data_IF_086283399609
#
_entry.id   IF_086283399609
#
_cell.length_a   1.000
_cell.length_b   1.000
_cell.length_c   1.000
_cell.angle_alpha   90.00
_cell.angle_beta   90.00
_cell.angle_gamma   90.00
#
_symmetry.space_group_name_H-M   'P 1'
#
loop_
_entity.id
_entity.type
_entity.pdbx_description
1 polymer ?
#
# COMPACT_ATOMS: atom_id res chain seq x y z
N UNK A 1 19.04 -14.04 0.19
CA UNK A 1 18.17 -13.76 1.39
C UNK A 1 17.56 -12.03 1.99
N UNK A 2 17.89 -11.33 1.61
CA UNK A 2 17.49 -10.31 2.18
C UNK A 2 15.89 -9.97 1.56
N UNK A 3 15.91 -10.28 0.18
CA UNK A 3 14.32 -10.10 -0.56
C UNK A 3 13.34 -11.13 0.26
N UNK A 4 13.20 -12.16 0.65
CA UNK A 4 12.62 -12.83 1.43
C UNK A 4 12.78 -12.45 3.07
N UNK A 5 13.51 -11.70 3.78
CA UNK A 5 12.67 -10.93 4.96
C UNK A 5 12.23 -9.47 4.66
N UNK A 6 12.17 -8.67 3.19
CA UNK A 6 10.84 -8.27 3.18
C UNK A 6 9.49 -8.89 2.55
N UNK A 7 9.43 -9.67 1.87
CA UNK A 7 7.93 -10.42 1.81
C UNK A 7 7.70 -10.54 3.60
N UNK A 8 8.59 -11.29 4.23
CA UNK A 8 8.29 -11.64 5.47
C UNK A 8 7.40 -10.72 6.16
N UNK A 9 8.38 -9.74 6.38
CA UNK A 9 8.21 -8.55 6.91
C UNK A 9 6.77 -7.49 6.61
N UNK A 10 6.30 -7.82 5.24
CA UNK A 10 4.99 -7.57 4.87
C UNK A 10 3.77 -8.57 5.39
N UNK A 11 3.79 -9.64 5.01
CA UNK A 11 3.49 -10.58 5.36
C UNK A 11 2.67 -10.19 6.74
N UNK A 12 3.89 -9.90 7.67
CA UNK A 12 3.56 -10.02 8.89
C UNK A 12 2.74 -8.89 9.46
N UNK A 13 3.36 -7.54 8.84
CA UNK A 13 2.23 -6.44 9.11
C UNK A 13 0.89 -6.30 8.52
N UNK A 14 0.68 -7.31 7.25
CA UNK A 14 -0.67 -7.71 6.68
C UNK A 14 -1.40 -8.40 7.75
N UNK A 15 -0.64 -9.23 8.56
CA UNK A 15 -1.56 -10.13 9.26
C UNK A 15 -1.63 -9.65 10.58
N UNK A 16 -1.07 -8.72 11.11
CA UNK A 16 -1.49 -7.67 12.58
C UNK A 16 -2.41 -6.42 11.87
N UNK A 17 -2.68 -6.37 10.70
CA UNK A 17 -3.72 -5.42 10.35
C UNK A 17 -5.06 -6.20 10.67
N UNK A 18 -5.13 -7.78 9.63
CA UNK A 18 -6.03 -8.46 9.88
C UNK A 18 -6.55 -8.55 11.23
N UNK A 19 -5.61 -9.14 12.24
CA UNK A 19 -5.57 -9.47 13.16
C UNK A 19 -6.28 -8.79 14.46
N UNK A 20 -5.95 -7.22 14.10
CA UNK A 20 -6.19 -5.97 14.67
C UNK A 20 -7.86 -6.30 14.02
N UNK A 21 -8.20 -6.37 12.95
CA UNK A 21 -9.78 -6.15 12.33
C UNK A 21 -10.67 -7.03 13.06
N UNK A 22 -9.90 -8.65 13.07
CA UNK A 22 -10.82 -9.91 13.47
C UNK A 22 -11.07 -9.12 15.24
N UNK A 23 -9.84 -9.13 15.93
CA UNK A 23 -9.91 -8.40 17.67
C UNK A 23 -11.15 -7.20 17.65
N UNK A 24 -11.05 -6.11 16.75
CA UNK A 24 -12.15 -5.23 16.61
C UNK A 24 -13.59 -5.79 16.72
N UNK A 25 -14.00 -6.91 15.82
CA UNK A 25 -15.34 -7.20 15.27
C UNK A 25 -15.77 -8.37 16.37
N UNK A 26 -14.74 -8.93 17.35
CA UNK A 26 -14.88 -10.19 18.24
C UNK A 26 -15.30 -11.83 17.15
N UNK A 27 -14.44 -11.55 16.31
CA UNK A 27 -14.61 -12.94 15.02
C UNK A 27 -13.76 -13.76 15.29
N UNK A 28 -13.23 -14.13 16.94
CA UNK A 28 -13.01 -15.28 17.30
C UNK A 28 -14.10 -16.12 18.28
N UNK A 29 -15.05 -14.98 18.58
CA UNK A 29 -16.51 -15.00 19.29
C UNK A 29 -17.78 -15.36 18.75
N UNK A 30 -17.68 -15.22 17.84
CA UNK A 30 -19.20 -14.87 16.99
C UNK A 30 -19.20 -17.08 17.22
N UNK A 31 -20.38 -17.26 17.00
CA UNK A 31 -21.42 -18.33 16.84
C UNK A 31 -21.52 -18.47 15.70
N UNK A 32 -22.12 -17.46 14.97
CA UNK A 32 -22.86 -17.44 13.58
C UNK A 32 -21.70 -17.61 12.78
N UNK A 33 -22.07 -18.48 11.63
CA UNK A 33 -20.91 -19.07 10.73
C UNK A 33 -21.16 -17.65 9.78
N UNK A 34 -21.92 -16.96 9.27
CA UNK A 34 -21.99 -16.41 8.16
C UNK A 34 -21.68 -14.98 8.88
N UNK A 35 -21.71 -14.66 10.11
CA UNK A 35 -21.52 -13.69 10.88
C UNK A 35 -19.63 -13.44 10.74
N UNK A 36 -19.04 -14.60 10.91
CA UNK A 36 -18.02 -15.05 11.43
C UNK A 36 -17.15 -14.74 9.88
N UNK A 37 -17.86 -15.38 8.59
CA UNK A 37 -17.06 -15.23 7.49
C UNK A 37 -16.68 -14.01 7.17
N UNK A 38 -17.90 -12.80 7.30
CA UNK A 38 -17.95 -11.53 6.92
C UNK A 38 -17.14 -11.38 7.18
N UNK A 39 -16.59 -11.00 8.78
CA UNK A 39 -15.62 -10.54 9.41
C UNK A 39 -14.11 -10.99 9.08
N UNK A 40 -13.88 -12.14 8.73
CA UNK A 40 -12.95 -12.49 7.97
C UNK A 40 -12.66 -12.14 6.54
N UNK A 41 -13.71 -12.31 5.80
CA UNK A 41 -13.34 -11.11 4.56
C UNK A 41 -13.24 -9.82 4.84
N UNK A 42 -13.63 -9.40 5.39
CA UNK A 42 -13.49 -7.86 5.57
C UNK A 42 -12.24 -7.40 6.03
N UNK A 43 -11.21 -8.50 6.99
CA UNK A 43 -10.10 -8.40 7.77
C UNK A 43 -8.84 -8.10 6.62
N UNK A 44 -9.07 -9.30 5.58
CA UNK A 44 -8.60 -9.64 4.96
C UNK A 44 -8.27 -8.72 3.31
N UNK A 45 -9.75 -8.24 3.55
CA UNK A 45 -9.95 -7.19 2.02
C UNK A 45 -9.58 -5.65 2.64
N UNK A 46 -9.56 -5.01 3.97
CA UNK A 46 -9.22 -4.01 4.68
C UNK A 46 -7.23 -4.30 4.34
N UNK A 47 -7.07 -5.49 4.92
CA UNK A 47 -5.50 -5.71 4.83
C UNK A 47 -4.73 -5.58 3.40
N UNK A 48 -5.29 -6.00 2.72
CA UNK A 48 -5.18 -6.62 0.93
C UNK A 48 -5.06 -5.10 0.21
N UNK A 49 -5.98 -4.15 0.63
CA UNK A 49 -6.51 -2.52 -0.27
C UNK A 49 -5.24 -1.79 0.25
N UNK A 50 -4.79 -2.39 1.81
CA UNK A 50 -4.27 -0.98 2.14
C UNK A 50 -2.47 -1.42 1.79
N UNK A 51 -2.04 -2.87 2.10
CA UNK A 51 -1.16 -2.98 1.27
C UNK A 51 -1.43 -2.60 -0.38
N UNK A 52 -2.02 -2.73 -1.08
CA UNK A 52 -1.97 -2.33 -2.52
C UNK A 52 -2.17 -0.91 -3.02
N UNK A 53 -2.77 -0.28 -2.21
CA UNK A 53 -2.64 1.14 -2.19
C UNK A 53 -1.23 2.00 -2.31
N UNK A 54 -0.61 1.20 -0.74
CA UNK A 54 0.53 1.69 -0.47
C UNK A 54 1.74 1.42 -1.16
N UNK A 55 1.35 0.10 -1.90
CA UNK A 55 2.01 -0.50 -2.96
C UNK A 55 1.98 0.29 -5.09
N UNK A 56 1.14 0.72 -4.81
CA UNK A 56 0.53 1.86 -5.99
C UNK A 56 0.90 2.79 -5.83
N UNK A 57 1.13 3.87 -4.77
CA UNK A 57 1.36 5.02 -4.27
C UNK A 57 3.15 4.92 -4.90
N UNK A 58 3.97 4.01 -4.48
CA UNK A 58 5.20 3.70 -4.61
C UNK A 58 5.42 3.46 -5.98
N UNK A 59 4.87 2.40 -6.83
CA UNK A 59 4.64 2.61 -7.97
C UNK A 59 4.97 3.73 -8.88
N UNK A 60 4.00 4.48 -8.50
CA UNK A 60 3.10 5.90 -9.56
C UNK A 60 4.48 6.71 -8.64
N UNK A 61 5.46 6.46 -7.83
CA UNK A 61 6.18 7.33 -7.16
C UNK A 61 7.36 6.93 -8.30
N UNK A 62 7.57 6.09 -8.47
CA UNK A 62 9.15 5.71 -9.03
C UNK A 62 8.92 5.82 -10.38
N UNK A 63 7.37 5.51 -11.07
CA UNK A 63 6.73 6.18 -12.80
C UNK A 63 7.41 7.70 -12.69
N UNK A 64 7.24 8.55 -11.72
CA UNK A 64 7.66 10.04 -12.22
C UNK A 64 6.54 10.63 -12.20
N UNK A 65 5.03 10.19 -11.19
CA UNK A 65 3.93 11.19 -11.58
C UNK A 65 3.80 11.95 -10.08
N UNK A 66 4.77 11.98 -9.19
CA UNK A 66 5.10 12.58 -7.65
C UNK A 66 6.01 13.54 -8.05
N UNK A 67 6.87 12.91 -9.07
CA UNK A 67 8.34 14.20 -9.01
C UNK A 67 7.94 15.72 -9.98
N UNK A 68 7.14 15.59 -10.42
CA UNK A 68 6.32 16.64 -11.38
C UNK A 68 5.93 17.71 -10.44
N UNK A 69 5.30 16.84 -9.22
CA UNK A 69 4.48 17.50 -7.83
C UNK A 69 5.69 17.80 -6.92
N UNK A 70 6.73 17.15 -6.78
CA UNK A 70 7.81 17.67 -6.04
C UNK A 70 8.95 18.32 -6.65
N UNK A 71 8.64 18.86 -7.54
CA UNK A 71 9.37 19.75 -8.25
C UNK A 71 8.22 21.03 -8.22
N UNK A 72 7.24 21.16 -8.66
CA UNK A 72 6.46 22.10 -8.45
C UNK A 72 6.54 23.33 -7.26
N UNK A 73 6.63 22.04 -5.71
CA UNK A 73 6.43 22.58 -4.55
C UNK A 73 7.89 22.53 -4.51
N UNK A 74 9.09 22.58 -4.93
CA UNK A 74 10.20 23.02 -5.00
C UNK A 74 9.89 24.35 -5.37
N UNK A 75 9.91 24.31 -6.72
CA UNK A 75 9.85 25.80 -7.35
C UNK A 75 9.17 27.13 -6.62
N UNK A 76 7.97 26.73 -5.85
CA UNK A 76 7.21 27.39 -5.49
C UNK A 76 7.91 27.96 -4.68
N UNK A 77 8.69 27.05 -3.64
CA UNK A 77 9.38 27.38 -2.24
C UNK A 77 10.32 28.14 -2.33
N UNK A 78 11.18 28.14 -3.78
CA UNK A 78 11.98 29.06 -4.47
C UNK A 78 11.88 30.48 -5.02
N UNK A 79 10.72 30.31 -5.44
CA UNK A 79 9.67 31.93 -5.56
C UNK A 79 9.49 32.53 -3.96
N UNK A 80 9.32 31.63 -3.25
CA UNK A 80 9.06 32.26 -1.37
C UNK A 80 10.73 33.02 -1.07
N UNK A 81 11.47 31.89 -1.53
CA UNK A 81 13.34 32.06 -1.15
C UNK A 81 13.31 33.66 -1.77
N UNK A 82 14.14 34.74 -0.98
CA UNK A 82 14.68 35.35 -1.97
C UNK A 82 15.48 35.33 -3.01
N UNK A 83 15.32 36.32 -3.72
CA UNK A 83 16.11 35.99 -5.86
C UNK A 83 17.77 35.68 -5.54
N UNK A 84 18.27 35.88 -4.23
CA UNK A 84 19.68 35.60 -4.32
C UNK A 84 20.06 33.98 -3.84
N UNK A 85 19.48 33.24 -3.74
CA UNK A 85 19.39 32.07 -3.29
C UNK A 85 19.50 31.07 -4.91
N UNK A 86 20.49 30.34 -5.76
CA UNK A 86 20.48 29.54 -6.54
C UNK A 86 19.78 28.49 -6.51
N UNK A 87 18.95 28.32 -7.89
CA UNK A 87 18.14 26.88 -7.88
C UNK A 87 19.06 25.81 -7.80
N UNK A 88 19.00 24.98 -6.95
CA UNK A 88 19.63 23.65 -6.88
C UNK A 88 19.71 22.86 -8.07
N UNK A 89 18.17 22.33 -8.84
CA UNK A 89 17.82 22.27 -9.87
C UNK A 89 17.69 23.38 -10.96
N UNK A 90 18.02 23.46 -12.46
CA UNK A 90 18.26 24.22 -13.43
C UNK A 90 16.97 23.79 -14.23
N UNK A 91 16.59 22.65 -14.55
CA UNK A 91 15.59 22.05 -15.13
C UNK A 91 15.30 21.01 -15.04
N UNK A 92 13.95 20.91 -15.03
CA UNK A 92 12.62 19.28 -14.66
C UNK A 92 13.63 17.75 -14.58
N UNK A 93 14.80 18.11 -16.19
CA UNK A 93 15.53 17.07 -15.87
C UNK A 93 16.09 17.38 -15.28
N UNK A 94 17.01 17.78 -14.91
CA UNK A 94 18.23 17.70 -13.68
C UNK A 94 17.94 17.32 -12.63
N UNK A 95 16.63 17.44 -12.14
CA UNK A 95 15.73 16.66 -10.79
C UNK A 95 15.18 15.75 -11.20
N UNK A 96 14.58 14.91 -12.23
CA UNK A 96 14.10 13.83 -12.66
C UNK A 96 15.78 12.42 -12.45
N UNK A 97 16.63 13.08 -13.41
CA UNK A 97 17.94 12.58 -13.49
C UNK A 97 18.58 12.21 -11.95
N UNK A 98 18.51 13.24 -10.93
CA UNK A 98 18.62 12.67 -9.56
C UNK A 98 17.94 12.12 -8.85
N UNK A 99 16.46 11.76 -9.20
CA UNK A 99 15.66 11.08 -7.80
C UNK A 99 15.42 9.51 -9.35
N UNK A 100 16.77 9.27 -10.42
CA UNK A 100 16.16 8.19 -11.18
C UNK A 100 16.74 7.06 -10.45
N UNK A 101 18.16 7.66 -9.61
CA UNK A 101 19.40 6.57 -9.12
C UNK A 101 18.41 6.42 -7.35
N UNK A 102 17.12 6.75 -7.14
CA UNK A 102 16.67 6.49 -5.71
C UNK A 102 15.19 5.37 -5.75
N UNK A 103 15.36 5.02 -6.87
CA UNK A 103 13.99 3.81 -7.30
C UNK A 103 13.77 2.66 -5.97
N UNK A 104 12.80 3.02 -5.60
CA UNK A 104 12.75 1.78 -4.35
C UNK A 104 12.17 0.51 -4.97
N UNK A 105 12.74 -0.83 -4.84
CA UNK A 105 12.24 -1.73 -4.99
C UNK A 105 10.78 -2.28 -4.48
N UNK A 106 9.62 -2.13 -4.87
CA UNK A 106 8.27 -2.55 -4.03
C UNK A 106 6.90 -3.42 -4.76
N UNK A 107 7.93 -4.47 -5.51
CA UNK A 107 7.14 -5.40 -6.23
C UNK A 107 6.71 -6.49 -5.45
N UNK A 108 7.28 -6.40 -3.64
CA UNK A 108 7.12 -7.50 -2.71
C UNK A 108 5.77 -6.91 -2.44
N UNK A 109 5.28 -5.61 -1.99
CA UNK A 109 4.17 -5.20 -1.23
C UNK A 109 3.05 -5.85 -2.10
N UNK A 110 3.25 -5.11 -3.67
CA UNK A 110 1.88 -4.97 -3.94
C UNK A 110 1.51 -6.69 -4.49
N UNK A 111 2.77 -7.80 -4.36
CA UNK A 111 2.52 -8.84 -4.49
C UNK A 111 2.22 -9.48 -3.59
N UNK A 112 2.23 -9.18 -2.22
CA UNK A 112 1.55 -9.42 -0.49
C UNK A 112 -0.02 -9.25 -0.94
N UNK A 113 0.14 -7.77 -0.95
CA UNK A 113 -1.31 -6.85 -0.91
C UNK A 113 -2.33 -8.13 -1.50
N UNK A 114 -2.04 -8.04 -3.30
CA UNK A 114 -3.02 -8.64 -4.26
C UNK A 114 -2.96 -10.32 -3.62
N UNK A 115 -2.12 -11.10 -3.15
CA UNK A 115 -2.45 -12.49 -2.47
C UNK A 115 -3.41 -12.28 -1.55
N UNK A 116 -3.43 -11.21 -0.66
CA UNK A 116 -4.60 -10.85 0.79
C UNK A 116 -5.89 -10.61 -0.16
N UNK A 117 -5.86 -10.03 -1.08
CA UNK A 117 -7.08 -9.49 -1.71
C UNK A 117 -7.60 -11.01 -2.32
N UNK A 118 -6.87 -11.62 -3.02
CA UNK A 118 -7.15 -12.99 -3.29
C UNK A 118 -7.95 -14.01 -2.74
N UNK A 119 -7.41 -13.80 -1.56
CA UNK A 119 -7.71 -14.96 -0.12
C UNK A 119 -8.90 -14.20 0.27
N UNK A 120 -9.46 -12.58 0.45
CA UNK A 120 -10.84 -11.87 0.67
C UNK A 120 -11.55 -12.47 -0.26
N UNK A 121 -11.31 -12.48 -1.58
CA UNK A 121 -12.41 -12.92 -2.60
C UNK A 121 -12.71 -14.09 -2.53
N UNK A 122 -11.87 -15.48 -2.31
CA UNK A 122 -12.03 -16.64 -1.64
C UNK A 122 -12.97 -17.03 -0.74
N UNK A 123 -13.03 -15.79 0.22
CA UNK A 123 -14.01 -15.89 1.68
C UNK A 123 -15.25 -15.17 0.99
N UNK A 124 -15.18 -13.83 0.33
CA UNK A 124 -16.29 -13.61 -0.15
C UNK A 124 -17.34 -14.53 -0.77
N UNK A 125 -16.89 -15.74 -1.93
CA UNK A 125 -17.95 -16.75 -2.08
C UNK A 125 -18.14 -17.56 -1.17
N UNK A 126 -17.54 -17.76 -0.24
CA UNK A 126 -18.05 -18.91 0.90
C UNK A 126 -18.83 -18.25 1.49
N UNK A 127 -18.73 -17.02 1.61
CA UNK A 127 -20.13 -16.28 2.62
C UNK A 127 -21.06 -16.29 1.74
N UNK A 128 -20.88 -15.97 0.56
CA UNK A 128 -22.20 -15.99 -0.12
C UNK A 128 -22.81 -17.82 -0.57
N UNK A 129 -22.15 -18.64 -0.79
CA UNK A 129 -22.59 -19.88 -0.64
C UNK A 129 -23.18 -20.09 0.83
N UNK A 130 -22.78 -19.67 1.74
CA UNK A 130 -23.30 -20.14 3.40
C UNK A 130 -24.63 -19.58 3.65
N UNK A 131 -24.56 -18.25 3.03
CA UNK A 131 -25.74 -16.98 3.29
C UNK A 131 -27.14 -17.88 2.23
N UNK A 132 -26.83 -18.58 1.36
CA UNK A 132 -27.81 -19.30 0.15
C UNK A 132 -28.20 -20.18 0.50
N UNK A 133 -27.64 -21.27 1.95
CA UNK A 133 -28.44 -22.60 2.45
C UNK A 133 -29.39 -22.54 3.70
#
# INVERSE_FOLDING_TARGET
MKTVYRYLITTGVGMLIVLLVVLMKNGFTETDVEIAMQIWCDAFFVSGVFLTCGGLIVVASNGGVFDMLGYAVSLLWYTFKSSKVERKYKTFYDYREARKDRKRSVSYVLIVGLAMLAISVVFLILYDTVGAA
#
